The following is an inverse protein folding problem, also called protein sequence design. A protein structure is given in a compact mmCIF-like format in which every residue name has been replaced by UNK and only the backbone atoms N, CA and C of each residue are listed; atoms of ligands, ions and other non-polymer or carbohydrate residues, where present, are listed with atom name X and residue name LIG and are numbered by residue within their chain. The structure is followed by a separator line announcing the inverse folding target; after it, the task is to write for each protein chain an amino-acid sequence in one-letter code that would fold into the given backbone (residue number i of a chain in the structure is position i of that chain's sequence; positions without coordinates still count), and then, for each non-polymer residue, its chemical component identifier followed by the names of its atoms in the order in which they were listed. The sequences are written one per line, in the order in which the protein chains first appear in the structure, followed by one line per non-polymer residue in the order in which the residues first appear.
data_IF_092451036452
#
_entry.id   IF_092451036452
#
_cell.length_a   1.000
_cell.length_b   1.000
_cell.length_c   1.000
_cell.angle_alpha   90.00
_cell.angle_beta   90.00
_cell.angle_gamma   90.00
#
_symmetry.space_group_name_H-M   'P 1'
#
loop_
_entity.id
_entity.type
_entity.pdbx_description
1 polymer ?
#
# COMPACT_ATOMS: atom_id res chain seq x y z
N UNK A 1 0.48 -9.21 -1.90
CA UNK A 1 0.58 -8.64 -0.54
C UNK A 1 1.95 -7.98 -0.08
N UNK A 2 1.50 -6.84 0.59
CA UNK A 2 2.50 -6.14 1.41
C UNK A 2 2.90 -7.03 2.60
N UNK A 3 4.27 -7.54 3.25
CA UNK A 3 4.70 -8.19 4.08
C UNK A 3 4.83 -6.76 5.56
N UNK A 4 5.20 -5.63 5.39
CA UNK A 4 5.30 -4.20 5.87
C UNK A 4 3.95 -3.92 6.69
N UNK A 5 4.55 -3.47 8.01
CA UNK A 5 3.59 -2.35 8.05
C UNK A 5 3.49 -1.06 8.41
N UNK A 6 2.60 -0.13 8.05
CA UNK A 6 2.74 1.24 7.47
C UNK A 6 1.60 2.23 7.89
N UNK A 7 1.88 3.35 8.75
CA UNK A 7 1.22 4.54 8.83
C UNK A 7 1.35 5.29 7.91
N UNK A 8 0.58 6.38 8.02
CA UNK A 8 0.52 7.56 6.97
C UNK A 8 -0.65 8.53 7.57
N UNK A 9 -1.19 8.89 6.20
CA UNK A 9 -2.29 10.02 6.16
C UNK A 9 -2.52 10.40 4.51
N UNK A 10 -3.60 9.94 4.12
CA UNK A 10 -3.98 10.36 3.10
C UNK A 10 -4.12 11.86 2.91
N UNK A 11 -3.79 12.33 1.69
CA UNK A 11 -3.95 14.29 1.17
C UNK A 11 -4.94 14.37 0.36
N UNK A 12 -5.59 13.35 -0.27
CA UNK A 12 -6.46 13.33 -1.45
C UNK A 12 -6.87 12.07 -1.80
N UNK A 13 -7.92 11.85 -2.13
CA UNK A 13 -8.20 10.84 -2.83
C UNK A 13 -8.69 9.71 -1.72
N UNK A 14 -8.47 8.39 -2.21
CA UNK A 14 -8.75 7.57 -1.22
C UNK A 14 -8.20 6.43 -1.85
N UNK A 15 -7.49 5.58 -0.42
CA UNK A 15 -7.33 3.99 -0.70
C UNK A 15 -7.98 3.27 -0.07
N UNK A 16 -8.33 1.35 -0.85
CA UNK A 16 -9.29 0.23 -0.14
C UNK A 16 -7.70 -0.72 0.16
N UNK A 17 -8.02 -0.78 1.45
CA UNK A 17 -6.98 -2.04 1.84
C UNK A 17 -7.50 -3.29 2.27
N UNK A 18 -7.02 -4.21 1.84
CA UNK A 18 -7.36 -5.97 1.90
C UNK A 18 -6.44 -6.36 2.81
N UNK A 19 -6.97 -7.28 3.83
CA UNK A 19 -6.08 -8.31 4.60
C UNK A 19 -6.96 -9.39 4.67
N UNK A 20 -5.72 -10.59 4.90
CA UNK A 20 -6.18 -11.83 5.11
C UNK A 20 -7.75 -11.87 6.06
N UNK A 21 -8.13 -12.72 5.32
CA UNK A 21 -9.37 -13.35 5.48
C UNK A 21 -10.61 -12.70 5.20
N UNK A 22 -10.35 -11.58 4.59
CA UNK A 22 -11.40 -10.80 3.61
C UNK A 22 -12.09 -9.34 4.32
N UNK A 23 -11.13 -8.91 5.39
CA UNK A 23 -11.49 -7.80 5.90
C UNK A 23 -10.73 -6.57 4.87
N UNK A 24 -11.91 -5.81 4.36
CA UNK A 24 -11.14 -4.38 3.83
C UNK A 24 -11.48 -3.26 4.52
N UNK A 25 -10.91 -2.10 4.42
CA UNK A 25 -11.09 -0.81 4.97
C UNK A 25 -10.93 -0.18 3.90
N UNK A 26 -11.50 0.99 3.66
CA UNK A 26 -11.02 2.59 3.03
C UNK A 26 -10.70 3.63 3.82
N UNK A 27 -9.61 4.26 3.39
CA UNK A 27 -9.10 4.95 3.85
C UNK A 27 -8.79 6.56 3.47
N UNK A 28 -9.80 7.91 3.48
CA UNK A 28 -10.09 8.87 2.48
C UNK A 28 -9.10 9.93 3.21
N UNK A 29 -9.36 10.92 2.15
CA UNK A 29 -9.01 12.36 2.18
C UNK A 29 -8.77 13.11 3.67
N UNK A 30 -7.71 13.56 4.35
CA UNK A 30 -7.98 13.54 6.22
C UNK A 30 -7.98 12.68 6.92
N UNK A 31 -7.59 11.32 6.51
CA UNK A 31 -7.45 10.41 7.31
C UNK A 31 -6.65 9.46 7.84
N UNK A 32 -5.66 9.41 8.83
CA UNK A 32 -4.56 8.64 9.21
C UNK A 32 -4.66 7.41 8.90
N UNK A 33 -3.60 6.12 9.14
CA UNK A 33 -3.58 4.81 9.05
C UNK A 33 -2.82 4.11 9.96
N UNK A 34 -3.31 3.13 10.28
CA UNK A 34 -2.32 1.74 10.32
C UNK A 34 -2.99 0.49 9.46
N UNK A 35 -1.85 0.10 8.96
CA UNK A 35 -2.06 -1.31 8.16
C UNK A 35 -1.13 -2.31 8.88
N UNK A 36 -1.83 -3.06 9.47
CA UNK A 36 -0.45 -4.17 10.09
C UNK A 36 -0.24 -4.60 8.64
N UNK A 37 0.97 -5.87 8.31
CA UNK A 37 1.53 -7.29 7.85
C UNK A 37 0.39 -8.19 8.34
N UNK A 38 -0.25 -9.04 7.13
CA UNK A 38 0.09 -8.46 5.77
C UNK A 38 -0.92 -7.64 5.11
N UNK A 39 -1.08 -6.81 4.26
CA UNK A 39 -2.21 -6.54 3.33
C UNK A 39 -2.26 -6.49 1.80
N UNK A 40 -2.99 -5.72 0.95
CA UNK A 40 -2.86 -5.10 -0.20
C UNK A 40 -3.60 -3.71 -0.06
N UNK A 41 -2.89 -3.05 -0.85
CA UNK A 41 -3.44 -1.55 -1.07
C UNK A 41 -3.87 -1.40 -2.29
N UNK A 42 -5.05 -0.80 -2.83
CA UNK A 42 -5.92 -1.22 -4.06
C UNK A 42 -6.19 0.76 -4.10
N UNK A 43 -5.55 1.30 -5.59
CA UNK A 43 -5.86 2.22 -5.87
C UNK A 43 -7.03 2.58 -6.99
N UNK A 44 -8.65 2.13 -6.60
CA UNK A 44 -9.24 2.32 -7.73
C UNK A 44 -9.85 3.87 -8.28
N UNK A 45 -9.23 4.59 -7.48
CA UNK A 45 -8.91 6.02 -8.07
C UNK A 45 -7.65 7.10 -7.75
N UNK A 46 -7.49 8.11 -8.14
CA UNK A 46 -6.37 8.50 -7.68
C UNK A 46 -6.08 9.30 -6.76
N UNK A 47 -4.80 9.03 -6.06
CA UNK A 47 -4.80 8.83 -4.47
C UNK A 47 -3.80 9.62 -3.91
N UNK A 48 -3.11 10.58 -3.39
CA UNK A 48 -2.01 11.42 -2.52
C UNK A 48 -2.18 10.91 -1.13
N UNK A 49 -0.86 10.20 -0.67
CA UNK A 49 -0.74 10.07 0.59
C UNK A 49 0.69 10.12 1.04
N UNK A 50 1.13 9.99 1.91
CA UNK A 50 2.51 9.93 2.92
C UNK A 50 2.66 8.39 3.42
N UNK A 51 3.51 7.65 3.35
CA UNK A 51 3.88 6.21 3.79
C UNK A 51 4.84 6.16 4.55
N UNK A 52 4.75 6.01 5.62
CA UNK A 52 5.91 5.42 6.78
C UNK A 52 6.30 4.19 6.80
N UNK A 53 7.18 3.37 6.53
CA UNK A 53 7.36 1.79 6.93
C UNK A 53 8.80 1.39 7.38
N UNK A 54 9.28 0.61 8.08
CA UNK A 54 10.54 -0.24 8.50
C UNK A 54 11.09 -0.21 7.30
N UNK A 55 12.28 -0.27 6.85
CA UNK A 55 12.91 -0.37 5.77
C UNK A 55 12.99 -1.90 5.45
N UNK A 56 13.80 -2.59 6.44
CA UNK A 56 14.11 -3.55 6.81
C UNK A 56 12.83 -4.73 5.94
N UNK A 57 11.95 -4.21 6.31
CA UNK A 57 10.62 -5.12 5.31
C UNK A 57 10.14 -4.43 4.24
N UNK A 58 9.93 -2.90 4.01
CA UNK A 58 9.31 -2.59 3.10
C UNK A 58 10.31 -2.43 1.43
N UNK A 59 11.73 -2.39 1.67
CA UNK A 59 12.62 -1.97 0.64
C UNK A 59 12.79 -4.15 -0.10
N UNK A 60 12.28 -4.86 0.52
CA UNK A 60 12.15 -6.10 -0.01
C UNK A 60 10.81 -6.11 -1.42
N UNK A 61 9.94 -5.16 -0.39
CA UNK A 61 8.80 -5.53 -1.47
C UNK A 61 8.85 -5.15 -2.51
N UNK A 62 9.32 -3.45 -2.02
CA UNK A 62 9.32 -2.60 -3.38
C UNK A 62 10.28 -3.37 -4.21
N UNK A 63 11.52 -4.01 -4.13
CA UNK A 63 12.27 -4.75 -5.01
C UNK A 63 11.90 -5.51 -5.62
N UNK A 64 10.83 -6.32 -4.97
CA UNK A 64 9.65 -7.27 -5.80
C UNK A 64 8.65 -6.65 -7.20
N UNK A 65 8.54 -5.74 -6.23
CA UNK A 65 7.35 -4.93 -6.72
C UNK A 65 7.79 -4.27 -8.50
N UNK A 66 9.34 -3.78 -8.08
CA UNK A 66 9.99 -3.43 -9.45
C UNK A 66 10.09 -4.04 -10.41
N UNK A 67 10.69 -5.36 -9.97
CA UNK A 67 10.80 -6.62 -10.65
C UNK A 67 9.65 -7.23 -11.58
N UNK A 68 8.41 -7.07 -10.89
CA UNK A 68 7.30 -7.25 -11.54
C UNK A 68 6.66 -6.78 -12.71
N UNK A 69 6.68 -5.32 -12.31
CA UNK A 69 6.52 -3.92 -12.78
C UNK A 69 7.06 -3.80 -14.71
N UNK A 70 8.87 -4.02 -14.18
CA UNK A 70 9.61 -4.40 -15.21
C UNK A 70 9.09 -5.85 -16.23
N UNK A 71 8.60 -6.31 -15.75
CA UNK A 71 8.30 -7.82 -16.71
C UNK A 71 7.02 -7.15 -17.21
N UNK A 72 6.02 -6.83 -16.74
CA UNK A 72 4.60 -7.00 -17.00
C UNK A 72 4.15 -5.46 -18.14
N UNK A 73 5.23 -4.90 -18.34
CA UNK A 73 5.58 -3.90 -19.94
C UNK A 73 6.91 -3.99 -20.47
N UNK A 74 7.39 -5.27 -20.49
CA UNK A 74 8.44 -5.35 -21.62
C UNK A 74 8.28 -4.05 -22.74
N UNK A 75 9.80 -3.46 -22.97
CA UNK A 75 10.08 -2.15 -23.71
C UNK A 75 9.98 -3.05 -24.86
#
# INVERSE_FOLDING_TARGET
MCSATHWGYVIDGALRVKYPGGKEDIVSAGEVFYWPASHTGIVDKNVKFVDISPDGKFIPVMDHLAKKMAAANPK
#
